data_IF_112424626140
#
_entry.id   IF_112424626140
#
_cell.length_a   1.000
_cell.length_b   1.000
_cell.length_c   1.000
_cell.angle_alpha   90.00
_cell.angle_beta   90.00
_cell.angle_gamma   90.00
#
_symmetry.space_group_name_H-M   'P 1'
#
loop_
_entity.id
_entity.type
_entity.pdbx_description
1 polymer ?
#
# COMPACT_ATOMS: atom_id res chain seq x y z
N UNK A 1 -12.21 23.82 4.23
CA UNK A 1 -12.26 22.41 4.48
C UNK A 1 -10.79 21.78 4.33
N UNK A 2 -10.44 21.15 5.13
CA UNK A 2 -8.84 20.72 5.19
C UNK A 2 -8.97 19.18 4.14
N UNK A 3 -8.27 19.67 2.97
CA UNK A 3 -8.60 18.33 1.89
C UNK A 3 -7.95 16.75 3.09
N UNK A 4 -8.73 16.24 3.31
CA UNK A 4 -8.85 14.74 4.42
C UNK A 4 -8.37 13.80 3.10
N UNK A 5 -6.80 13.54 3.12
CA UNK A 5 -5.79 12.90 2.77
C UNK A 5 -6.18 11.51 3.18
N UNK A 6 -6.28 10.83 2.14
CA UNK A 6 -6.58 9.34 2.35
C UNK A 6 -5.63 8.35 1.99
N UNK A 7 -5.25 7.26 2.11
CA UNK A 7 -4.82 5.86 1.29
C UNK A 7 -5.96 5.47 0.29
N UNK A 8 -5.09 5.83 -0.59
CA UNK A 8 -5.58 5.34 -1.94
C UNK A 8 -5.53 3.54 -2.67
N UNK A 9 -4.11 3.09 -2.33
CA UNK A 9 -3.59 1.86 -2.54
C UNK A 9 -2.24 1.85 -2.14
N UNK A 10 -2.07 0.39 -1.94
CA UNK A 10 -0.50 0.29 -2.11
C UNK A 10 0.23 -0.49 -3.17
N UNK A 11 1.43 -0.08 -3.98
CA UNK A 11 2.04 -0.82 -5.14
C UNK A 11 3.13 -2.07 -4.43
N UNK A 12 2.85 -3.13 -4.93
CA UNK A 12 3.67 -3.96 -4.32
C UNK A 12 4.76 -4.17 -5.90
N UNK A 13 5.84 -3.90 -6.19
CA UNK A 13 6.82 -4.37 -7.64
C UNK A 13 6.93 -6.06 -7.69
N UNK A 14 7.11 -5.82 -8.49
CA UNK A 14 7.00 -7.04 -9.01
C UNK A 14 7.49 -7.65 -10.26
N UNK A 15 8.67 -9.10 -10.41
CA UNK A 15 9.36 -9.31 -11.86
C UNK A 15 8.26 -9.94 -12.57
N UNK A 16 7.74 -10.77 -11.82
CA UNK A 16 6.91 -11.58 -12.37
C UNK A 16 5.43 -11.79 -12.01
N UNK A 17 4.40 -10.58 -13.02
CA UNK A 17 3.01 -10.35 -12.83
C UNK A 17 2.04 -11.46 -13.05
N UNK A 18 2.19 -12.55 -13.77
CA UNK A 18 1.48 -13.59 -13.72
C UNK A 18 1.32 -14.00 -12.76
N UNK A 19 2.43 -14.70 -11.97
CA UNK A 19 2.73 -15.84 -10.92
C UNK A 19 2.57 -14.97 -9.08
N UNK A 20 2.44 -13.73 -9.66
CA UNK A 20 2.27 -12.42 -8.07
C UNK A 20 1.06 -12.48 -8.78
N UNK A 21 0.08 -12.40 -9.87
CA UNK A 21 -1.02 -12.22 -9.53
C UNK A 21 -1.99 -13.73 -9.20
N UNK A 22 -0.98 -14.47 -9.46
CA UNK A 22 -1.78 -16.12 -8.68
C UNK A 22 -1.41 -16.01 -7.27
N UNK A 23 -0.05 -16.15 -7.08
CA UNK A 23 0.07 -15.76 -5.78
C UNK A 23 -0.86 -14.84 -4.81
N UNK A 24 -1.16 -13.69 -5.07
CA UNK A 24 -2.06 -12.68 -4.60
C UNK A 24 -3.41 -13.02 -4.27
N UNK A 25 -4.01 -13.63 -5.61
CA UNK A 25 -5.26 -14.46 -5.90
C UNK A 25 -5.65 -15.41 -5.01
N UNK A 26 -4.24 -16.69 -4.34
CA UNK A 26 -4.61 -17.03 -3.45
C UNK A 26 -4.45 -16.50 -1.95
N UNK A 27 -3.42 -15.57 -1.59
CA UNK A 27 -3.48 -14.98 -0.47
C UNK A 27 -4.34 -14.09 -0.23
N UNK A 28 -5.49 -13.72 -0.89
CA UNK A 28 -6.55 -12.98 -1.02
C UNK A 28 -7.50 -13.51 -0.78
N UNK A 29 -7.72 -15.27 -1.88
CA UNK A 29 -8.76 -15.62 -1.96
C UNK A 29 -9.87 -15.12 -2.64
N UNK A 30 -9.62 -14.33 -3.89
CA UNK A 30 -9.88 -13.21 -4.37
C UNK A 30 -9.39 -13.18 -5.78
N UNK A 31 -10.12 -12.49 -7.03
CA UNK A 31 -10.19 -12.88 -8.22
C UNK A 31 -9.69 -11.16 -8.42
N UNK A 32 -8.60 -10.96 -9.49
CA UNK A 32 -8.14 -9.57 -9.86
C UNK A 32 -9.58 -8.96 -10.09
N UNK A 33 -9.77 -7.42 -9.23
CA UNK A 33 -10.39 -6.39 -9.64
C UNK A 33 -10.22 -5.97 -11.32
N UNK A 34 -9.08 -6.04 -12.01
CA UNK A 34 -8.17 -5.28 -12.81
C UNK A 34 -7.03 -5.87 -13.56
N UNK A 35 -6.61 -6.13 -14.62
CA UNK A 35 -5.76 -6.38 -15.07
C UNK A 35 -5.69 -5.67 -16.68
N UNK A 36 -4.70 -4.68 -15.98
CA UNK A 36 -4.26 -3.92 -17.15
C UNK A 36 -2.54 -3.38 -17.37
N UNK A 37 -2.57 -2.19 -18.10
CA UNK A 37 -1.20 -1.57 -19.00
C UNK A 37 -1.65 -0.12 -18.71
N UNK A 38 0.03 0.76 -18.17
CA UNK A 38 -0.07 1.95 -18.31
C UNK A 38 1.08 2.23 -19.86
N UNK A 39 0.43 1.94 -21.26
CA UNK A 39 1.48 2.14 -22.47
C UNK A 39 2.28 3.36 -22.22
N UNK A 40 2.00 4.82 -21.90
CA UNK A 40 3.14 6.14 -21.75
C UNK A 40 4.10 5.63 -20.78
N UNK A 41 3.73 4.79 -19.86
CA UNK A 41 4.62 4.85 -18.52
C UNK A 41 5.52 3.41 -18.92
N UNK A 42 5.23 2.65 -19.79
CA UNK A 42 6.25 1.04 -19.71
C UNK A 42 5.78 0.33 -18.60
N UNK A 43 4.33 -0.01 -17.89
CA UNK A 43 4.07 -0.71 -16.93
C UNK A 43 3.23 -1.39 -17.13
N UNK A 44 2.66 -3.01 -16.40
CA UNK A 44 1.26 -3.45 -16.52
C UNK A 44 1.67 -3.69 -15.04
N UNK A 45 -0.02 -4.03 -14.53
CA UNK A 45 -0.27 -4.36 -13.26
C UNK A 45 -1.67 -5.12 -13.29
N UNK A 46 -1.86 -5.39 -11.91
CA UNK A 46 -3.12 -6.39 -11.58
C UNK A 46 -3.27 -5.27 -9.89
N UNK A 47 -4.97 -5.41 -10.03
CA UNK A 47 -5.14 -4.34 -9.00
C UNK A 47 -6.36 -5.58 -8.04
N UNK A 48 -6.35 -5.16 -7.05
CA UNK A 48 -7.46 -5.93 -6.15
C UNK A 48 -7.92 -5.09 -5.14
N UNK A 49 -9.04 -4.44 -5.74
CA UNK A 49 -9.88 -3.80 -4.90
C UNK A 49 -10.19 -4.76 -2.97
N UNK A 50 -10.45 -3.53 -2.07
CA UNK A 50 -10.22 -4.95 -0.79
C UNK A 50 -11.49 -3.53 -0.49
N UNK A 51 -12.27 -4.36 0.89
CA UNK A 51 -13.27 -3.16 1.21
C UNK A 51 -12.71 -1.55 1.53
N UNK A 52 -11.88 -1.39 2.08
CA UNK A 52 -11.09 -0.18 2.18
C UNK A 52 -9.61 0.83 1.18
N UNK A 53 -9.08 -0.22 0.62
CA UNK A 53 -7.78 0.46 -0.41
C UNK A 53 -7.77 -0.88 -1.68
N UNK A 54 -6.82 -0.37 -2.38
CA UNK A 54 -6.81 -1.82 -3.53
C UNK A 54 -5.18 -2.24 -3.11
N UNK A 55 -4.80 -3.29 -3.55
CA UNK A 55 -3.88 -3.55 -3.78
C UNK A 55 -3.43 -3.32 -5.03
N UNK A 56 -2.39 -3.01 -5.83
CA UNK A 56 -1.73 -2.51 -7.03
C UNK A 56 -0.02 -3.96 -7.13
N UNK A 57 -0.11 -4.84 -7.49
CA UNK A 57 0.71 -5.40 -8.37
C UNK A 57 1.64 -4.45 -10.10
N UNK A 58 2.82 -4.48 -9.51
CA UNK A 58 3.47 -3.24 -10.88
C UNK A 58 4.52 -3.81 -11.31
N UNK A 59 4.42 -4.30 -12.37
CA UNK A 59 5.94 -4.51 -13.40
C UNK A 59 6.21 -4.11 -14.43
N UNK A 60 7.82 -3.55 -15.16
CA UNK A 60 7.82 -3.18 -15.71
C UNK A 60 7.37 -4.22 -17.16
N UNK A 61 6.75 -3.42 -17.70
CA UNK A 61 6.45 -4.01 -19.35
C UNK A 61 6.65 -3.47 -20.88
N UNK A 62 7.55 -2.19 -20.50
CA UNK A 62 8.09 -1.38 -21.91
C UNK A 62 9.13 -0.83 -21.33
N UNK A 63 9.29 0.62 -21.73
CA UNK A 63 10.34 1.67 -21.73
C UNK A 63 9.27 2.75 -21.07
N UNK A 64 10.06 3.77 -20.16
CA UNK A 64 9.10 4.54 -19.60
C UNK A 64 9.57 5.05 -18.32
N UNK A 65 9.57 6.45 -17.42
CA UNK A 65 9.79 7.03 -16.34
C UNK A 65 8.95 5.92 -15.67
N UNK A 66 8.31 5.21 -15.54
CA UNK A 66 7.06 3.93 -14.40
C UNK A 66 8.46 2.68 -14.58
N UNK A 67 8.67 2.25 -15.52
CA UNK A 67 9.62 1.09 -16.07
C UNK A 67 10.93 1.34 -15.13
N UNK A 68 11.35 2.05 -15.27
CA UNK A 68 12.50 2.43 -15.32
C UNK A 68 12.79 2.51 -13.56
N UNK A 69 11.61 3.12 -12.53
CA UNK A 69 11.85 3.34 -11.04
C UNK A 69 11.66 1.72 -10.79
N UNK A 70 10.31 1.07 -11.38
CA UNK A 70 10.37 -0.49 -11.15
C UNK A 70 11.10 -1.45 -11.39
N UNK A 71 11.90 -0.80 -12.52
CA UNK A 71 13.25 -2.21 -12.56
C UNK A 71 14.59 -1.60 -11.51
N UNK A 72 14.83 0.05 -11.10
CA UNK A 72 15.43 -0.11 -10.41
C UNK A 72 15.31 -0.68 -9.06
N UNK A 73 14.18 -0.90 -8.19
CA UNK A 73 13.34 -0.84 -6.93
C UNK A 73 13.81 -1.88 -7.54
N UNK A 74 13.92 -3.16 -8.20
CA UNK A 74 13.59 -5.11 -8.32
C UNK A 74 15.58 -5.23 -8.23
N UNK A 75 16.28 -4.05 -9.01
CA UNK A 75 17.97 -4.60 -8.97
C UNK A 75 18.35 -4.49 -7.57
N UNK A 76 17.86 -2.96 -7.09
CA UNK A 76 18.10 -2.76 -5.25
C UNK A 76 17.50 -3.49 -4.42
N UNK A 77 16.18 -3.99 -4.24
CA UNK A 77 15.70 -4.52 -3.54
C UNK A 77 14.83 -5.99 -3.58
N UNK A 78 14.76 -6.16 -4.79
CA UNK A 78 13.94 -7.41 -5.38
C UNK A 78 12.41 -7.20 -5.01
N UNK A 79 11.51 -7.90 -5.07
CA UNK A 79 10.48 -8.09 -5.07
C UNK A 79 9.90 -7.86 -3.41
N UNK A 80 9.23 -6.15 -3.44
CA UNK A 80 8.78 -5.42 -2.21
C UNK A 80 7.78 -4.65 -2.80
N UNK A 81 7.44 -4.28 -1.37
CA UNK A 81 6.44 -3.08 -0.81
C UNK A 81 6.86 -1.78 -1.45
N UNK A 82 6.54 -1.15 -2.72
CA UNK A 82 7.09 -0.22 -3.28
C UNK A 82 6.36 1.08 -2.85
N UNK A 83 5.24 0.95 -3.05
CA UNK A 83 4.68 2.41 -2.92
C UNK A 83 3.44 2.49 -2.33
N UNK A 84 3.73 3.99 -1.67
CA UNK A 84 2.10 4.05 -0.53
C UNK A 84 1.47 5.22 -1.62
N UNK A 85 0.18 5.23 -2.39
CA UNK A 85 -0.47 6.16 -2.86
C UNK A 85 -1.70 6.46 -1.90
N UNK A 86 -1.81 8.02 -1.68
CA UNK A 86 -2.70 8.40 -1.03
C UNK A 86 -3.71 9.53 -2.16
N UNK A 87 -5.42 9.47 -1.73
CA UNK A 87 -6.50 9.73 -2.21
C UNK A 87 -6.69 11.34 -2.08
N UNK A 88 -7.34 12.10 -2.48
CA UNK A 88 -7.77 13.03 -2.56
C UNK A 88 -8.70 13.46 -3.66
N UNK A 89 -10.36 13.65 -3.10
CA UNK A 89 -11.29 14.33 -3.60
C UNK A 89 -11.51 15.67 -4.48
N UNK A 90 -10.33 15.92 -4.37
CA UNK A 90 -9.50 17.55 -5.30
C UNK A 90 -8.33 17.46 -5.26
N UNK A 91 -7.98 17.49 -6.38
CA UNK A 91 -6.45 17.61 -6.41
C UNK A 91 -6.08 18.89 -6.15
N UNK A 92 -6.61 20.02 -7.03
CA UNK A 92 -6.35 21.54 -6.83
C UNK A 92 -6.47 22.12 -5.40
N UNK A 93 -7.05 21.67 -4.09
CA UNK A 93 -7.51 22.12 -3.16
C UNK A 93 -6.19 21.31 -2.54
N UNK A 94 -5.83 19.87 -2.86
CA UNK A 94 -4.90 18.81 -1.77
C UNK A 94 -3.47 19.89 -2.47
N UNK A 95 -3.42 20.28 -4.07
CA UNK A 95 -1.84 21.47 -4.45
C UNK A 95 -2.01 22.46 -3.49
N UNK A 96 -3.11 23.33 -3.36
CA UNK A 96 -2.93 24.65 -2.39
C UNK A 96 -3.00 24.20 -1.04
N UNK A 97 -2.98 22.80 -0.24
CA UNK A 97 -2.64 23.15 1.32
C UNK A 97 -1.34 22.28 0.86
N UNK A 98 -1.10 21.64 -0.07
CA UNK A 98 0.31 20.90 0.25
C UNK A 98 1.38 21.78 0.07
N UNK A 99 1.63 22.89 -1.68
CA UNK A 99 2.11 23.82 -0.97
C UNK A 99 2.08 24.61 0.12
N UNK A 100 1.20 25.21 0.52
CA UNK A 100 1.13 26.10 2.03
C UNK A 100 1.75 25.63 2.96
N UNK A 101 2.12 23.99 2.97
CA UNK A 101 2.26 23.79 4.05
C UNK A 101 3.94 22.94 4.43
N UNK A 102 4.79 23.91 3.10
CA UNK A 102 5.53 23.39 2.61
C UNK A 102 6.17 22.93 2.08
N UNK A 103 5.09 21.59 1.06
CA UNK A 103 5.42 20.14 0.34
C UNK A 103 5.79 20.93 -0.65
N UNK A 104 6.80 20.43 -1.47
CA UNK A 104 6.81 20.92 -2.95
C UNK A 104 5.89 20.04 -3.92
N UNK A 105 4.96 20.42 -4.76
CA UNK A 105 4.43 19.16 -5.25
C UNK A 105 4.16 19.92 -6.66
N UNK A 106 4.01 19.14 -7.64
CA UNK A 106 3.74 19.09 -9.28
C UNK A 106 2.37 20.27 -9.50
N UNK A 107 2.18 19.95 -10.90
CA UNK A 107 0.80 20.44 -10.97
C UNK A 107 0.10 19.24 -11.13
N UNK A 108 -1.26 19.13 -10.97
CA UNK A 108 -1.79 17.93 -11.90
C UNK A 108 -1.59 17.34 -12.87
N UNK A 109 -1.31 15.98 -13.25
CA UNK A 109 -0.46 15.36 -13.80
C UNK A 109 -1.82 14.73 -14.88
N UNK A 110 -2.26 14.40 -15.76
CA UNK A 110 -3.43 13.39 -16.22
C UNK A 110 -2.19 11.97 -16.37
N UNK A 111 -3.28 10.87 -15.63
CA UNK A 111 -3.00 9.64 -16.18
C UNK A 111 -3.89 8.33 -16.54
N UNK A 112 -3.52 7.28 -17.81
CA UNK A 112 -5.01 6.40 -17.64
C UNK A 112 -4.24 4.99 -17.65
N UNK A 113 -5.34 4.24 -17.45
CA UNK A 113 -5.11 2.91 -17.63
C UNK A 113 -5.75 2.12 -18.47
N UNK A 114 -5.31 0.99 -19.18
CA UNK A 114 -6.54 0.12 -20.12
C UNK A 114 -6.72 -1.46 -19.45
N UNK A 115 -7.68 -2.00 -19.84
CA UNK A 115 -7.98 -3.23 -19.43
C UNK A 115 -7.79 -4.14 -20.32
N UNK A 116 -7.06 -5.40 -20.28
CA UNK A 116 -6.44 -6.33 -20.78
C UNK A 116 -7.87 -6.91 -21.39
N UNK A 117 -8.67 -7.23 -20.63
CA UNK A 117 -9.93 -8.07 -20.53
C UNK A 117 -11.23 -7.24 -20.85
N UNK A 118 -11.69 -6.63 -20.59
CA UNK A 118 -12.72 -5.46 -20.65
C UNK A 118 -12.30 -4.46 -21.97
N UNK A 119 -11.24 -4.18 -22.17
CA UNK A 119 -10.84 -2.77 -22.80
C UNK A 119 -11.00 -1.34 -22.43
N UNK A 120 -12.19 -1.60 -21.13
CA UNK A 120 -11.84 -0.25 -20.22
C UNK A 120 -10.98 0.25 -20.24
N UNK A 121 -11.31 1.91 -19.71
CA UNK A 121 -10.35 2.76 -19.46
C UNK A 121 -10.82 3.63 -18.09
N UNK A 122 -9.68 3.82 -17.13
CA UNK A 122 -9.80 4.31 -15.69
C UNK A 122 -8.61 5.16 -16.12
N UNK A 123 -9.09 6.71 -15.67
CA UNK A 123 -8.52 7.78 -16.49
C UNK A 123 -8.39 8.46 -14.40
N UNK A 124 -7.03 9.44 -13.94
CA UNK A 124 -7.11 10.06 -12.83
C UNK A 124 -6.07 11.18 -12.79
N UNK A 125 -5.90 11.73 -11.67
CA UNK A 125 -4.59 13.29 -12.07
C UNK A 125 -3.81 12.70 -10.86
N UNK A 126 -2.31 12.52 -11.09
CA UNK A 126 -1.39 12.64 -9.95
C UNK A 126 -0.82 13.82 -9.73
N UNK A 127 -0.64 13.88 -8.63
CA UNK A 127 0.43 14.90 -7.95
C UNK A 127 1.49 14.63 -7.31
N UNK A 128 2.56 14.57 -7.57
CA UNK A 128 4.14 14.12 -7.31
C UNK A 128 4.60 15.33 -6.69
N UNK A 129 5.29 14.90 -5.42
CA UNK A 129 6.16 15.52 -4.80
C UNK A 129 8.11 15.00 -4.98
N UNK A 130 8.93 15.78 -4.69
CA UNK A 130 10.21 15.25 -4.34
C UNK A 130 10.17 14.27 -3.28
N UNK A 131 10.87 13.06 -3.94
CA UNK A 131 11.31 11.86 -3.34
C UNK A 131 12.08 12.59 -1.45
N UNK A 132 12.65 13.18 -1.71
CA UNK A 132 13.47 13.72 -0.76
C UNK A 132 12.27 14.22 0.77
N UNK A 133 10.87 15.17 -0.06
CA UNK A 133 9.92 15.24 1.18
C UNK A 133 9.43 13.61 1.96
N UNK A 134 9.71 12.58 1.08
CA UNK A 134 8.78 11.34 1.53
C UNK A 134 10.52 10.73 2.03
N UNK A 135 11.28 11.15 1.90
CA UNK A 135 12.62 10.52 2.64
C UNK A 135 13.14 9.40 1.65
N UNK A 136 12.62 8.86 0.15
CA UNK A 136 12.93 8.46 -0.47
C UNK A 136 11.74 6.98 -0.93
N UNK A 137 11.03 7.18 0.04
CA UNK A 137 9.40 6.97 -0.22
C UNK A 137 8.47 6.87 -1.78
N UNK A 138 8.80 6.14 -2.47
CA UNK A 138 7.52 5.96 -3.79
C UNK A 138 6.65 6.30 -3.53
N UNK A 139 6.04 7.66 -3.20
CA UNK A 139 4.64 7.90 -2.98
C UNK A 139 4.14 9.16 -3.59
N UNK A 140 3.02 9.96 -4.09
CA UNK A 140 1.93 10.34 -4.55
C UNK A 140 0.90 10.50 -4.34
N UNK A 141 -0.23 11.69 -4.70
CA UNK A 141 -1.78 12.06 -4.72
C UNK A 141 -2.05 11.35 -5.86
N UNK A 142 -3.16 10.65 -5.53
CA UNK A 142 -4.00 10.65 -7.00
C UNK A 142 -5.32 10.92 -6.93
N UNK A 143 -6.21 11.79 -7.79
CA UNK A 143 -7.63 11.85 -7.86
C UNK A 143 -8.15 10.95 -9.07
N UNK A 144 -9.24 10.26 -9.03
CA UNK A 144 -9.39 9.17 -10.02
C UNK A 144 -10.93 9.91 -10.39
N UNK A 145 -11.03 9.84 -11.91
CA UNK A 145 -12.31 10.55 -12.17
C UNK A 145 -13.64 9.68 -11.99
N UNK A 146 -14.51 10.19 -11.21
CA UNK A 146 -15.79 9.45 -10.88
C UNK A 146 -15.90 8.70 -11.81
N UNK A 147 -16.12 8.83 -13.21
CA UNK A 147 -16.92 7.30 -14.24
C UNK A 147 -15.60 6.39 -14.38
N UNK A 148 -14.70 6.55 -13.98
CA UNK A 148 -13.21 5.40 -13.62
C UNK A 148 -13.32 4.50 -12.31
N UNK A 149 -14.56 4.09 -12.11
CA UNK A 149 -14.57 3.40 -10.97
C UNK A 149 -14.42 1.74 -10.95
N UNK A 150 -12.95 1.61 -10.36
CA UNK A 150 -12.41 0.49 -10.12
C UNK A 150 -13.87 -1.23 -9.86
N UNK A 151 -14.02 -2.02 -10.16
CA UNK A 151 -14.85 -3.47 -9.50
C UNK A 151 -14.21 -3.98 -8.89
N UNK A 152 -15.19 -4.53 -7.48
CA UNK A 152 -14.60 -5.57 -6.58
C UNK A 152 -13.96 -6.64 -6.92
N UNK A 153 -13.35 -7.18 -6.31
CA UNK A 153 -12.26 -8.32 -6.59
C UNK A 153 -13.16 -9.71 -6.18
N UNK A 154 -13.86 -10.07 -6.79
CA UNK A 154 -14.31 -11.15 -6.28
C UNK A 154 -13.97 -12.24 -5.65
N UNK A 155 -14.83 -12.44 -4.44
CA UNK A 155 -14.46 -13.25 -3.33
C UNK A 155 -14.61 -14.83 -4.25
N UNK A 156 -13.58 -15.63 -4.19
CA UNK A 156 -13.26 -16.97 -4.11
C UNK A 156 -13.45 -18.33 -3.50
N UNK A 157 -13.30 -18.18 -2.36
CA UNK A 157 -13.16 -19.06 -1.31
C UNK A 157 -13.48 -17.97 -0.02
N UNK A 158 -13.96 -18.64 1.22
CA UNK A 158 -14.24 -18.64 1.98
C UNK A 158 -13.02 -18.16 2.86
N UNK A 159 -13.07 -17.66 4.15
CA UNK A 159 -11.99 -16.58 4.90
C UNK A 159 -11.41 -15.60 3.93
N UNK A 160 -12.01 -14.82 2.78
CA UNK A 160 -11.38 -13.71 2.27
C UNK A 160 -10.48 -13.16 2.98
N UNK A 161 -9.48 -12.25 2.75
CA UNK A 161 -9.10 -10.74 2.78
C UNK A 161 -9.86 -9.79 2.61
N UNK A 162 -10.47 -8.86 3.50
CA UNK A 162 -11.57 -7.86 2.89
C UNK A 162 -10.56 -6.50 3.70
N UNK A 163 -9.88 -6.14 3.59
CA UNK A 163 -9.17 -4.81 3.76
C UNK A 163 -7.97 -5.17 4.19
N UNK A 164 -6.95 -3.94 4.45
CA UNK A 164 -5.88 -3.73 4.90
C UNK A 164 -5.92 -3.42 6.26
N UNK A 165 -5.27 -3.22 7.04
CA UNK A 165 -5.47 -2.77 8.60
C UNK A 165 -4.14 -1.41 9.35
N UNK A 166 -2.84 -2.01 8.60
CA UNK A 166 -1.89 -0.94 8.42
C UNK A 166 -0.60 -1.52 7.03
N UNK A 167 -0.11 -0.85 6.82
CA UNK A 167 1.31 -0.50 6.14
C UNK A 167 2.11 -0.41 7.51
N UNK A 168 3.55 -0.70 7.13
CA UNK A 168 4.33 -0.54 8.09
C UNK A 168 5.66 0.29 7.54
N UNK A 169 5.79 1.75 8.15
CA UNK A 169 7.36 2.16 7.51
C UNK A 169 8.34 2.31 8.53
N UNK A 170 9.20 1.99 7.86
CA UNK A 170 10.90 2.21 9.00
C UNK A 170 11.20 3.46 8.33
N UNK A 171 11.58 3.93 9.72
CA UNK A 171 12.17 5.38 9.83
C UNK A 171 13.57 5.60 10.64
N UNK A 172 14.33 6.46 10.28
CA UNK A 172 15.50 6.88 11.08
C UNK A 172 14.81 8.42 11.93
N UNK A 173 13.91 9.25 11.47
CA UNK A 173 13.49 10.32 11.97
C UNK A 173 12.25 10.49 12.16
N UNK A 174 11.63 10.10 13.38
CA UNK A 174 10.18 10.23 14.14
C UNK A 174 9.48 11.84 13.90
N UNK A 175 10.82 12.44 13.75
CA UNK A 175 10.04 14.32 13.61
C UNK A 175 9.92 14.19 12.07
N UNK A 176 10.48 13.96 11.39
CA UNK A 176 10.67 13.79 9.89
C UNK A 176 8.97 12.94 9.08
N UNK A 177 8.85 11.74 9.91
CA UNK A 177 7.33 11.21 9.53
C UNK A 177 6.30 12.25 10.06
N UNK A 178 6.15 12.66 11.40
CA UNK A 178 5.53 13.39 12.18
C UNK A 178 5.32 14.96 11.57
N UNK A 179 6.13 15.48 10.85
CA UNK A 179 5.65 16.17 9.35
C UNK A 179 5.54 16.07 8.37
N UNK A 180 5.77 14.98 7.61
CA UNK A 180 5.77 14.48 6.19
C UNK A 180 3.80 14.09 6.56
N UNK A 181 3.19 13.17 7.51
CA UNK A 181 2.45 12.64 7.16
C UNK A 181 1.12 13.28 7.98
N UNK A 182 1.55 14.38 8.88
CA UNK A 182 1.22 14.93 10.23
C UNK A 182 0.45 16.08 9.22
N UNK A 183 1.79 17.08 9.42
CA UNK A 183 1.95 18.41 9.16
C UNK A 183 1.59 18.25 6.85
N UNK A 184 1.82 17.86 6.91
CA UNK A 184 2.25 18.32 5.00
C UNK A 184 0.56 17.64 4.10
N UNK A 185 0.81 16.29 4.89
CA UNK A 185 -0.33 15.37 4.02
C UNK A 185 -1.80 15.76 5.18
N UNK A 186 -1.87 16.33 6.39
CA UNK A 186 -2.93 15.93 6.98
C UNK A 186 -3.40 15.03 7.62
N UNK A 187 -2.37 14.28 7.80
CA UNK A 187 -3.11 12.49 8.27
C UNK A 187 -2.62 12.92 10.24
N UNK A 188 -3.94 12.04 10.63
CA UNK A 188 -3.93 12.27 12.22
C UNK A 188 -3.17 11.42 12.72
N UNK A 189 -2.07 11.90 13.65
CA UNK A 189 -1.47 11.09 14.17
C UNK A 189 -2.05 10.94 15.62
N UNK A 190 -2.63 9.36 15.53
CA UNK A 190 -3.72 8.84 16.75
C UNK A 190 -2.92 8.41 18.16
N UNK A 191 -1.60 8.04 17.94
CA UNK A 191 -0.79 7.26 18.86
C UNK A 191 0.99 7.57 18.46
N UNK A 192 1.61 7.88 19.74
CA UNK A 192 3.20 7.94 19.63
C UNK A 192 3.27 6.97 21.17
N UNK A 193 4.04 6.12 20.85
CA UNK A 193 4.47 5.44 21.92
C UNK A 193 6.27 5.23 22.06
N UNK A 194 6.91 5.33 22.90
CA UNK A 194 8.08 4.71 23.07
C UNK A 194 8.37 3.10 23.22
N UNK A 195 9.23 2.16 22.64
CA UNK A 195 8.82 0.88 22.66
C UNK A 195 10.46 0.65 22.87
N UNK A 196 11.59 0.83 24.09
CA UNK A 196 12.72 0.64 24.05
C UNK A 196 12.96 -1.63 23.40
N UNK A 197 11.97 -2.20 23.83
CA UNK A 197 12.50 -3.42 23.21
C UNK A 197 13.03 -3.66 21.42
N UNK A 198 12.32 -2.21 21.06
CA UNK A 198 12.47 -2.62 19.22
C UNK A 198 13.07 -1.34 19.18
N UNK A 199 14.14 -1.00 20.33
CA UNK A 199 15.18 0.32 20.05
C UNK A 199 14.29 1.50 19.26
N UNK A 200 13.00 2.14 19.65
CA UNK A 200 12.86 3.13 18.87
C UNK A 200 11.14 3.99 19.34
N UNK A 201 10.93 4.69 18.71
CA UNK A 201 9.71 5.13 18.84
C UNK A 201 8.60 4.94 17.49
N UNK A 202 7.24 4.26 18.06
CA UNK A 202 6.26 4.00 17.05
C UNK A 202 5.01 5.13 16.68
N UNK A 203 4.98 5.42 15.81
CA UNK A 203 4.01 6.25 15.34
C UNK A 203 2.70 5.82 14.70
N UNK A 204 1.62 6.28 15.12
CA UNK A 204 0.08 5.40 14.15
C UNK A 204 -0.37 6.50 13.72
N UNK A 205 -0.20 6.73 12.13
CA UNK A 205 -1.10 7.88 11.26
C UNK A 205 -2.41 7.09 11.30
N UNK A 206 -3.72 7.71 11.77
CA UNK A 206 -4.80 7.13 11.01
C UNK A 206 -5.43 7.74 10.00
N UNK A 207 -5.50 7.01 8.74
CA UNK A 207 -5.97 7.49 7.62
C UNK A 207 -6.96 6.99 7.05
N UNK A 208 -7.87 7.48 7.23
CA UNK A 208 -9.55 6.78 7.41
C UNK A 208 -10.01 5.57 7.68
N UNK A 209 -10.13 4.26 6.79
CA UNK A 209 -10.01 2.83 7.85
C UNK A 209 -9.11 2.22 7.89
N UNK A 210 -7.74 2.81 7.78
CA UNK A 210 -6.56 1.79 7.99
C UNK A 210 -5.42 2.63 8.35
N UNK A 211 -4.29 2.56 9.05
CA UNK A 211 -3.35 3.03 9.61
C UNK A 211 -1.66 2.94 8.93
N UNK A 212 -0.93 4.12 8.80
CA UNK A 212 0.47 3.81 8.67
C UNK A 212 0.76 3.86 9.92
N UNK A 213 1.95 2.40 10.18
CA UNK A 213 2.49 2.32 11.47
C UNK A 213 4.24 3.59 11.08
N UNK A 214 4.63 4.05 12.05
CA UNK A 214 6.05 4.31 11.54
C UNK A 214 7.06 3.72 12.58
N UNK A 215 8.08 2.81 12.58
CA UNK A 215 8.76 2.48 13.37
C UNK A 215 10.02 3.48 13.13
N UNK A 216 10.24 4.48 13.91
CA UNK A 216 11.35 5.01 14.32
C UNK A 216 12.68 4.62 14.79
N UNK A 217 13.51 3.99 14.21
CA UNK A 217 14.99 3.59 15.09
C UNK A 217 16.41 4.31 14.68
N UNK A 218 16.70 4.72 15.84
CA UNK A 218 18.24 5.18 15.52
C UNK A 218 19.04 4.12 14.39
N UNK A 219 18.99 2.81 14.43
CA UNK A 219 19.72 1.79 12.95
C UNK A 219 18.86 1.77 11.83
N UNK A 220 17.90 2.44 11.41
CA UNK A 220 17.29 2.17 10.31
C UNK A 220 18.25 3.61 9.45
N UNK A 221 17.79 3.04 8.38
CA UNK A 221 18.48 3.97 7.07
C UNK A 221 18.01 5.26 6.94
N UNK A 222 18.88 6.33 6.47
CA UNK A 222 18.76 7.22 6.08
C UNK A 222 17.82 7.91 5.30
N UNK A 223 17.39 6.67 4.13
CA UNK A 223 15.85 6.52 3.71
C UNK A 223 15.18 5.54 4.39
N UNK A 224 13.77 6.67 4.12
CA UNK A 224 12.59 5.64 5.10
C UNK A 224 12.46 4.26 3.98
N UNK A 225 11.76 3.22 4.25
CA UNK A 225 11.38 1.92 3.83
C UNK A 225 9.86 1.50 4.20
N UNK A 226 9.39 1.10 3.09
CA UNK A 226 7.56 0.29 3.35
C UNK A 226 8.57 -1.34 3.63
N UNK A 227 8.10 -1.32 4.62
CA UNK A 227 8.54 -2.56 5.07
C UNK A 227 7.38 -3.62 4.67
N UNK A 228 6.08 -3.61 5.50
CA UNK A 228 5.51 -4.62 5.54
C UNK A 228 3.83 -4.37 5.47
N UNK A 229 2.99 -5.08 5.44
CA UNK A 229 1.61 -5.18 5.48
C UNK A 229 0.79 -6.01 6.37
N UNK A 230 -0.38 -5.51 7.11
CA UNK A 230 -1.35 -6.00 7.92
C UNK A 230 -2.80 -6.40 7.22
N UNK A 231 -3.26 -7.65 6.83
CA UNK A 231 -4.18 -7.53 6.33
C UNK A 231 -5.31 -8.38 7.12
N UNK A 232 -6.95 -7.88 6.47
CA UNK A 232 -7.64 -8.34 7.67
C UNK A 232 -8.53 -9.24 7.14
N UNK A 233 -8.44 -9.87 7.89
CA UNK A 233 -9.54 -11.13 7.96
C UNK A 233 -10.76 -11.25 9.09
N UNK A 234 -11.97 -11.21 8.57
CA UNK A 234 -12.97 -11.53 9.42
C UNK A 234 -13.09 -12.89 10.58
N UNK A 235 -12.70 -14.09 10.05
CA UNK A 235 -12.12 -15.53 10.34
C UNK A 235 -10.95 -16.19 10.42
N UNK A 236 -9.77 -15.33 10.94
CA UNK A 236 -8.53 -16.17 10.57
C UNK A 236 -8.34 -17.44 10.58
N UNK A 237 -8.81 -17.76 11.53
CA UNK A 237 -9.26 -19.97 11.25
C UNK A 237 -9.48 -20.16 10.02
N UNK A 238 -10.43 -19.57 9.23
CA UNK A 238 -11.01 -19.58 8.05
C UNK A 238 -9.70 -19.63 7.38
N UNK A 239 -9.36 -18.79 7.45
CA UNK A 239 -8.23 -18.06 6.24
C UNK A 239 -6.98 -18.40 6.79
N UNK A 240 -6.53 -19.00 7.97
CA UNK A 240 -5.17 -19.82 7.76
C UNK A 240 -5.01 -21.36 7.03
N UNK A 241 -6.56 -21.84 8.09
CA UNK A 241 -6.98 -23.17 6.94
C UNK A 241 -6.67 -22.94 5.85
N UNK A 242 -7.38 -22.42 4.48
CA UNK A 242 -7.09 -21.93 3.40
C UNK A 242 -6.08 -21.94 2.64
N UNK A 243 -5.28 -21.16 3.30
CA UNK A 243 -3.96 -20.75 2.86
C UNK A 243 -2.97 -22.31 3.17
N UNK A 244 -3.07 -22.80 4.22
CA UNK A 244 -2.18 -24.27 4.38
C UNK A 244 -2.80 -25.26 3.50
N UNK A 245 -3.89 -25.46 3.26
CA UNK A 245 -4.96 -26.13 2.12
C UNK A 245 -4.47 -25.85 0.61
N UNK A 246 -4.04 -24.10 0.63
CA UNK A 246 -3.34 -24.01 -0.69
C UNK A 246 -1.96 -24.23 -0.95
N UNK A 247 -0.95 -24.32 0.03
CA UNK A 247 0.51 -24.73 0.36
C UNK A 247 0.84 -23.87 0.78
N UNK A 248 0.32 -22.89 1.21
CA UNK A 248 1.08 -21.31 1.88
C UNK A 248 1.58 -21.39 3.31
N UNK A 249 2.96 -21.07 3.19
CA UNK A 249 3.68 -21.30 4.60
C UNK A 249 3.09 -19.93 5.07
N UNK A 250 2.51 -20.81 6.75
CA UNK A 250 1.91 -19.40 7.59
C UNK A 250 3.12 -19.60 8.77
N UNK A 251 2.58 -18.81 10.30
CA UNK A 251 3.06 -19.31 11.16
C UNK A 251 1.51 -19.82 12.40
N UNK A 252 1.61 -20.41 13.37
CA UNK A 252 0.79 -20.69 14.00
C UNK A 252 -0.26 -19.14 13.96
N UNK A 253 -1.55 -19.26 14.37
CA UNK A 253 -2.30 -18.71 15.00
C UNK A 253 -1.89 -18.28 16.23
N UNK A 254 -1.67 -16.80 16.62
CA UNK A 254 -1.65 -16.56 18.17
C UNK A 254 -2.06 -15.13 18.32
N UNK A 255 -1.96 -14.59 19.88
CA UNK A 255 -2.61 -13.21 20.21
C UNK A 255 -1.55 -12.31 19.67
N UNK A 256 -2.63 -11.47 18.84
CA UNK A 256 -1.71 -10.17 18.93
C UNK A 256 -1.43 -9.17 19.34
N UNK A 257 -0.86 -8.32 19.35
CA UNK A 257 -0.38 -7.33 19.98
C UNK A 257 -1.46 -6.52 20.89
N UNK A 258 -2.12 -5.79 19.83
CA UNK A 258 -3.45 -4.98 20.58
C UNK A 258 -4.21 -6.12 21.17
N UNK A 259 -4.78 -5.83 22.41
CA UNK A 259 -5.94 -6.76 23.18
C UNK A 259 -7.06 -7.07 22.05
N UNK A 260 -7.81 -8.50 22.23
CA UNK A 260 -8.08 -8.75 21.57
C UNK A 260 -7.99 -9.26 20.25
N UNK A 261 -7.23 -8.61 19.98
CA UNK A 261 -6.54 -9.37 18.30
C UNK A 261 -6.24 -10.80 18.31
N UNK A 262 -6.30 -11.69 17.14
CA UNK A 262 -5.42 -12.72 17.14
C UNK A 262 -4.68 -12.23 15.13
N UNK A 263 -3.79 -12.99 15.59
CA UNK A 263 -2.37 -12.74 13.97
C UNK A 263 -1.96 -14.15 14.07
N UNK A 264 -1.53 -14.07 12.35
CA UNK A 264 -0.75 -14.83 11.95
C UNK A 264 0.17 -14.30 10.65
N UNK A 265 1.47 -15.12 10.91
CA UNK A 265 2.51 -14.36 9.85
C UNK A 265 2.38 -15.33 8.35
N UNK A 266 2.39 -14.88 7.12
CA UNK A 266 2.77 -15.27 6.20
C UNK A 266 4.05 -15.09 5.33
N UNK A 267 4.04 -16.49 5.16
CA UNK A 267 6.00 -16.75 4.81
C UNK A 267 6.40 -17.14 3.22
N UNK A 268 5.18 -17.08 2.65
CA UNK A 268 5.25 -17.34 1.05
C UNK A 268 4.39 -16.83 0.13
N UNK A 269 4.46 -16.87 -1.05
CA UNK A 269 3.76 -16.49 -1.53
C UNK A 269 3.14 -14.46 -1.41
N UNK A 270 3.89 -13.81 -1.04
CA UNK A 270 4.14 -12.44 -0.39
C UNK A 270 4.96 -11.71 -1.20
N UNK A 271 4.99 -11.66 -2.73
CA UNK A 271 6.31 -11.03 -3.19
C UNK A 271 7.14 -10.68 -2.54
N UNK A 272 7.97 -10.87 -1.27
CA UNK A 272 8.87 -10.50 -0.50
C UNK A 272 8.26 -9.72 0.58
N UNK A 273 7.26 -9.51 0.50
CA UNK A 273 6.47 -8.67 1.77
C UNK A 273 6.30 -9.54 2.54
N UNK A 274 6.99 -8.68 4.00
CA UNK A 274 6.61 -9.09 5.17
C UNK A 274 4.82 -9.06 5.33
N UNK A 275 3.72 -10.19 5.61
CA UNK A 275 3.17 -9.91 5.72
C UNK A 275 2.27 -10.71 6.73
N UNK A 276 1.31 -10.02 7.61
CA UNK A 276 1.08 -10.19 9.03
C UNK A 276 -0.77 -10.24 8.47
N UNK A 277 -1.34 -11.56 8.79
CA UNK A 277 -2.87 -11.54 9.23
C UNK A 277 -3.72 -11.21 10.38
N UNK A 278 -4.25 -10.49 10.67
CA UNK A 278 -5.05 -10.00 11.63
C UNK A 278 -6.53 -9.90 11.56
N UNK A 279 -7.14 -10.22 12.71
CA UNK A 279 -8.82 -10.63 13.16
C UNK A 279 -8.79 -9.57 14.51
N UNK A 280 -9.54 -8.75 14.15
CA UNK A 280 -10.33 -8.22 15.49
C UNK A 280 -11.37 -8.64 15.98
N UNK A 281 -11.02 -9.37 16.94
CA UNK A 281 -12.31 -10.04 17.94
C UNK A 281 -13.33 -8.77 18.31
N UNK A 282 -14.20 -9.24 17.67
CA UNK A 282 -15.57 -8.42 18.42
C UNK A 282 -15.87 -9.20 19.55
#
# INVERSE_FOLDING_TARGET
>A
MTAQTQIDHVIIVVQDLERATSDYSLLLGRRPSWQGSHPDHGTANTLFKLDNIYIELLAAAGQGMAADIVTEMLENRGECLGGLVFATPNVEAFVAHARASGLAVSDPMAGSGIDKISGATRRWHNVFWDPTAARGLFSFCIQHDPASELPEAAITQGGAIYGVDHVVVKTSSASAAKRFYGDQLGIRLALEQHVPEWGGTQLFFRASSMSIEVIASETAHEQDELWGIALKSEDIESTHQRLIDAGVNTSDIRAGRKPGTRVCTVKSHTCGVPTLIITDRS
#
